data_IF_433523068721
#
_entry.id   IF_433523068721
#
_cell.length_a   1.000
_cell.length_b   1.000
_cell.length_c   1.000
_cell.angle_alpha   90.00
_cell.angle_beta   90.00
_cell.angle_gamma   90.00
#
_symmetry.space_group_name_H-M   'P 1'
#
loop_
_entity.id
_entity.type
_entity.pdbx_description
1 polymer ?
#
# COMPACT_ATOMS: atom_id res chain seq x y z
N UNK A 1 -21.95 -6.55 8.18
CA UNK A 1 -20.96 -7.00 6.94
C UNK A 1 -20.05 -5.93 7.20
N UNK A 2 -18.17 -6.89 6.98
CA UNK A 2 -17.17 -5.57 7.30
C UNK A 2 -17.24 -5.21 6.07
N UNK A 3 -17.30 -4.24 5.74
CA UNK A 3 -17.02 -3.39 4.37
C UNK A 3 -15.89 -4.15 3.72
N UNK A 4 -15.34 -4.01 2.50
CA UNK A 4 -14.63 -4.46 1.37
C UNK A 4 -13.75 -2.74 1.24
N UNK A 5 -12.32 -3.42 1.36
CA UNK A 5 -11.57 -2.33 1.31
C UNK A 5 -11.41 -1.33 -0.11
N UNK A 6 -12.27 0.32 0.17
CA UNK A 6 -12.71 0.69 -0.60
C UNK A 6 -12.09 2.24 -1.08
N UNK A 7 -12.61 2.93 -1.84
CA UNK A 7 -12.57 3.99 -2.11
C UNK A 7 -11.72 5.43 -0.95
N UNK A 8 -12.93 5.14 -0.21
CA UNK A 8 -12.86 6.17 1.32
C UNK A 8 -11.68 5.71 1.85
N UNK A 9 -10.83 4.24 2.22
CA UNK A 9 -9.94 3.62 2.81
C UNK A 9 -8.28 4.46 2.31
N UNK A 10 -8.65 4.34 0.88
CA UNK A 10 -7.25 4.96 0.16
C UNK A 10 -6.79 6.86 0.56
N UNK A 11 -8.45 7.40 0.87
CA UNK A 11 -7.90 8.45 1.39
C UNK A 11 -7.75 8.71 2.44
N UNK A 12 -8.29 8.18 3.48
CA UNK A 12 -8.13 7.59 4.90
C UNK A 12 -6.45 7.29 5.57
N UNK A 13 -5.70 6.43 4.48
CA UNK A 13 -4.29 6.02 4.47
C UNK A 13 -3.22 7.09 4.18
N UNK A 14 -4.04 7.94 3.19
CA UNK A 14 -3.15 8.77 2.57
C UNK A 14 -3.24 10.17 3.49
N UNK A 15 -4.54 10.60 4.78
CA UNK A 15 -4.80 11.09 5.61
C UNK A 15 -3.85 11.09 6.36
N UNK A 16 -3.80 9.58 7.15
CA UNK A 16 -2.55 8.99 8.44
C UNK A 16 -1.16 9.14 7.84
N UNK A 17 -0.76 9.02 6.77
CA UNK A 17 0.74 9.38 6.24
C UNK A 17 0.98 10.39 6.45
N UNK A 18 0.24 11.61 5.86
CA UNK A 18 0.10 13.33 5.91
C UNK A 18 0.25 13.59 7.28
N UNK A 19 -0.19 13.19 8.28
CA UNK A 19 -0.40 12.99 9.82
C UNK A 19 0.90 12.80 10.43
N UNK A 20 1.12 11.80 9.79
CA UNK A 20 2.62 11.30 10.56
C UNK A 20 4.02 11.83 10.22
N UNK A 21 3.73 12.10 8.56
CA UNK A 21 5.27 12.77 8.41
C UNK A 21 5.20 14.38 8.00
N UNK A 22 4.13 15.25 8.14
CA UNK A 22 4.52 16.40 8.18
C UNK A 22 5.42 17.26 8.60
N UNK A 23 4.97 16.40 9.91
CA UNK A 23 6.37 17.35 10.97
C UNK A 23 7.72 17.21 10.39
N UNK A 24 8.22 16.44 9.89
CA UNK A 24 9.63 15.83 9.61
C UNK A 24 9.62 16.40 8.40
N UNK A 25 9.00 17.23 7.27
CA UNK A 25 9.62 17.23 5.94
C UNK A 25 10.91 18.35 6.02
N UNK A 26 11.10 19.23 7.03
CA UNK A 26 12.28 19.89 7.17
C UNK A 26 13.51 19.08 7.61
N UNK A 27 13.71 17.76 7.72
CA UNK A 27 14.65 17.00 8.21
C UNK A 27 15.58 16.36 7.39
N UNK A 28 16.47 15.83 7.37
CA UNK A 28 17.31 14.87 6.23
C UNK A 28 16.83 13.82 6.10
N UNK A 29 15.97 13.68 4.74
CA UNK A 29 15.07 12.64 4.47
C UNK A 29 16.38 11.13 3.53
N UNK A 30 17.67 11.77 3.37
CA UNK A 30 18.45 10.89 3.09
C UNK A 30 19.12 9.93 3.79
N UNK A 31 18.60 9.67 5.01
CA UNK A 31 18.68 8.29 6.13
C UNK A 31 18.02 7.16 5.63
N UNK A 32 18.19 6.10 5.37
CA UNK A 32 17.58 4.81 5.40
C UNK A 32 15.67 5.62 6.24
N UNK A 33 15.19 4.06 5.54
CA UNK A 33 14.14 3.85 5.93
C UNK A 33 14.31 2.56 6.53
N UNK A 34 13.07 2.57 7.93
CA UNK A 34 13.64 0.96 8.35
C UNK A 34 13.73 -0.15 8.08
N UNK A 35 14.36 -1.45 8.07
CA UNK A 35 14.26 -2.53 7.13
C UNK A 35 14.49 -2.48 5.59
N UNK A 36 14.79 -1.44 5.28
CA UNK A 36 14.94 -1.29 3.63
C UNK A 36 15.90 -0.52 3.44
N UNK A 37 16.87 -1.02 2.21
CA UNK A 37 17.92 -0.35 1.55
C UNK A 37 17.59 0.83 0.68
N UNK A 38 16.23 1.32 0.65
CA UNK A 38 16.12 2.43 0.32
C UNK A 38 15.56 3.78 1.73
N UNK A 39 16.27 5.21 1.07
CA UNK A 39 16.00 6.60 2.18
C UNK A 39 14.47 6.64 2.31
N UNK A 40 14.50 7.40 3.36
CA UNK A 40 13.29 7.59 3.73
C UNK A 40 12.90 8.16 2.63
N UNK A 41 13.54 9.33 1.60
CA UNK A 41 12.65 10.09 0.70
C UNK A 41 12.75 9.03 -0.37
N UNK A 42 13.65 7.78 -1.10
CA UNK A 42 13.17 7.22 -2.05
C UNK A 42 11.50 6.50 -1.46
N UNK A 43 11.66 6.00 -0.65
CA UNK A 43 10.16 5.34 0.41
C UNK A 43 9.04 6.48 0.04
N UNK A 44 9.15 7.35 0.40
CA UNK A 44 8.29 8.68 0.21
C UNK A 44 7.86 8.70 -1.36
N UNK A 45 8.86 8.81 -2.28
CA UNK A 45 8.48 8.92 -3.92
C UNK A 45 8.04 7.54 -4.32
N UNK A 46 8.07 6.48 -4.15
CA UNK A 46 7.40 5.21 -4.00
C UNK A 46 5.80 5.40 -3.77
N UNK A 47 5.71 5.82 -3.17
CA UNK A 47 4.09 6.12 -2.59
C UNK A 47 3.56 6.27 -3.59
N UNK A 48 3.70 7.56 -3.94
CA UNK A 48 2.84 8.38 -5.09
C UNK A 48 2.94 7.67 -6.25
N UNK A 49 3.99 7.10 -6.74
CA UNK A 49 4.15 6.26 -7.95
C UNK A 49 3.15 5.36 -8.05
N UNK A 50 3.15 4.64 -6.61
CA UNK A 50 2.07 3.19 -6.57
C UNK A 50 1.26 3.92 -6.86
N UNK A 51 0.34 4.61 -6.54
CA UNK A 51 -0.77 5.09 -6.31
C UNK A 51 -1.32 5.78 -7.98
N UNK A 52 -0.47 6.19 -8.60
CA UNK A 52 -0.57 6.51 -9.97
C UNK A 52 -0.79 5.23 -10.78
N UNK A 53 0.43 4.60 -10.59
CA UNK A 53 0.32 3.43 -11.58
C UNK A 53 -0.79 2.56 -11.76
N UNK A 54 -1.85 2.55 -9.99
CA UNK A 54 -2.58 1.66 -10.31
C UNK A 54 -3.87 2.19 -10.41
N UNK A 55 -3.58 3.77 -10.62
CA UNK A 55 -5.12 4.61 -11.42
C UNK A 55 -5.00 4.41 -12.30
N UNK A 56 -3.96 4.39 -13.58
CA UNK A 56 -3.72 4.57 -14.48
C UNK A 56 -4.01 2.97 -15.09
N UNK A 57 -2.96 2.09 -14.71
CA UNK A 57 -3.74 0.57 -15.07
C UNK A 57 -5.80 0.36 -14.95
N UNK A 58 -6.02 1.02 -13.83
CA UNK A 58 -7.84 0.65 -13.79
C UNK A 58 -8.45 1.30 -14.81
N UNK A 59 -8.17 2.64 -14.97
CA UNK A 59 -8.79 3.58 -15.55
C UNK A 59 -8.79 3.65 -17.29
N UNK A 60 -7.84 2.37 -17.74
CA UNK A 60 -8.35 1.52 -19.03
C UNK A 60 -8.37 0.39 -19.08
N UNK A 61 -8.44 -0.53 -17.69
CA UNK A 61 -8.78 -1.57 -17.29
C UNK A 61 -7.38 -2.93 -18.34
N UNK A 62 -6.06 -1.73 -17.98
CA UNK A 62 -5.23 -2.69 -18.81
C UNK A 62 -5.17 -4.02 -18.97
N UNK A 63 -4.77 -4.68 -20.15
CA UNK A 63 -4.34 -6.30 -19.66
C UNK A 63 -2.91 -6.41 -19.53
N UNK A 64 -2.09 -5.46 -19.59
CA UNK A 64 -0.59 -5.38 -19.64
C UNK A 64 -0.21 -4.02 -18.77
N UNK A 65 1.13 -4.50 -18.62
CA UNK A 65 1.84 -3.28 -17.80
C UNK A 65 1.77 -1.98 -18.67
N UNK A 66 1.13 -1.01 -18.39
CA UNK A 66 1.18 0.36 -19.32
C UNK A 66 2.98 1.12 -19.21
N UNK A 67 3.28 1.84 -19.92
CA UNK A 67 4.32 2.44 -20.06
C UNK A 67 4.46 3.43 -18.75
N UNK A 68 5.07 3.47 -17.97
CA UNK A 68 5.82 4.52 -16.99
C UNK A 68 6.40 5.71 -17.30
N UNK A 69 5.38 6.77 -17.79
CA UNK A 69 6.07 8.39 -17.79
C UNK A 69 6.55 8.41 -16.11
N UNK A 70 8.08 8.47 -16.24
CA UNK A 70 8.84 9.57 -14.98
C UNK A 70 9.67 10.33 -15.53
N UNK A 71 9.93 10.95 -14.22
CA UNK A 71 10.81 12.26 -14.41
C UNK A 71 9.63 13.96 -13.26
N UNK A 72 11.09 14.44 -12.94
CA UNK A 72 11.02 15.25 -11.64
C UNK A 72 10.76 14.75 -10.40
N UNK A 73 10.76 13.46 -10.03
CA UNK A 73 10.61 13.10 -8.35
C UNK A 73 11.52 13.57 -7.75
N UNK A 74 13.31 13.91 -8.33
CA UNK A 74 14.08 14.13 -7.75
C UNK A 74 14.30 15.66 -7.53
N UNK A 75 13.34 16.50 -8.32
CA UNK A 75 13.29 17.90 -8.20
C UNK A 75 11.79 18.18 -6.75
N UNK A 76 11.15 16.95 -6.54
CA UNK A 76 10.48 17.21 -5.39
C UNK A 76 11.18 18.02 -4.09
N UNK A 77 10.53 18.93 -3.11
CA UNK A 77 11.02 18.62 -1.71
C UNK A 77 9.93 17.33 -0.94
N UNK A 78 10.24 17.00 0.11
CA UNK A 78 9.65 16.14 0.74
C UNK A 78 8.19 16.90 1.09
N UNK A 79 7.90 17.77 1.44
CA UNK A 79 6.37 18.29 1.33
C UNK A 79 5.93 18.74 0.31
N UNK A 80 6.78 18.28 -0.99
CA UNK A 80 5.66 18.34 -2.27
C UNK A 80 5.46 16.97 -2.19
N UNK A 81 6.13 16.07 -2.10
CA UNK A 81 6.02 14.17 -2.50
C UNK A 81 4.90 13.88 -1.56
N UNK A 82 4.89 14.60 -0.64
CA UNK A 82 3.99 14.26 0.68
C UNK A 82 2.30 14.67 0.21
N UNK A 83 2.22 16.32 -0.55
CA UNK A 83 1.21 16.50 -1.23
C UNK A 83 1.00 15.03 -1.92
N UNK A 84 1.57 14.74 -2.74
CA UNK A 84 1.46 14.42 -4.23
C UNK A 84 0.85 12.97 -3.32
N UNK A 85 1.00 12.36 -2.36
CA UNK A 85 0.47 11.24 -1.97
C UNK A 85 -0.97 11.57 -1.43
N UNK A 86 -1.18 12.85 -1.31
CA UNK A 86 -2.83 13.11 -0.79
C UNK A 86 -3.41 13.32 -2.30
N UNK A 87 -2.65 13.60 -3.79
CA UNK A 87 -2.75 14.16 -5.10
C UNK A 87 -3.48 12.73 -5.56
N UNK A 88 -2.45 11.77 -5.24
CA UNK A 88 -3.00 10.83 -6.43
C UNK A 88 -3.41 9.67 -5.55
N UNK A 89 -3.69 9.79 -4.03
CA UNK A 89 -4.61 9.00 -3.34
C UNK A 89 -6.28 9.12 -4.16
N UNK A 90 -6.83 10.75 -4.24
CA UNK A 90 -7.19 11.18 -4.50
C UNK A 90 -7.98 11.17 -5.93
N UNK A 91 -6.85 10.97 -6.89
CA UNK A 91 -7.35 10.25 -8.39
C UNK A 91 -7.31 9.05 -8.26
N UNK A 92 -6.36 8.12 -7.74
CA UNK A 92 -6.75 6.71 -7.61
C UNK A 92 -8.70 6.34 -7.21
N UNK A 93 -8.96 7.33 -5.98
CA UNK A 93 -10.12 6.94 -5.26
C UNK A 93 -11.28 7.33 -6.22
N UNK A 94 -11.28 8.50 -7.24
CA UNK A 94 -12.28 8.75 -7.76
C UNK A 94 -11.98 7.86 -9.24
N UNK A 95 -11.16 7.04 -9.81
CA UNK A 95 -10.90 6.15 -10.59
C UNK A 95 -11.52 4.85 -10.01
N UNK A 96 -11.49 4.64 -8.60
CA UNK A 96 -12.09 3.30 -8.19
C UNK A 96 -13.75 3.68 -7.88
N UNK A 97 -13.93 4.60 -7.75
CA UNK A 97 -15.76 4.92 -7.84
C UNK A 97 -16.12 5.16 -9.05
N UNK A 98 -15.53 5.49 -10.06
CA UNK A 98 -15.72 5.12 -11.54
C UNK A 98 -15.89 3.45 -12.18
N UNK A 99 -14.45 2.89 -12.10
CA UNK A 99 -14.76 1.54 -12.12
C UNK A 99 -16.00 0.62 -11.99
N UNK A 100 -16.31 -0.17 -12.68
CA UNK A 100 -17.21 -1.11 -12.34
C UNK A 100 -17.07 -2.34 -11.71
N UNK A 101 -17.62 -3.18 -10.55
CA UNK A 101 -17.59 -3.86 -9.97
C UNK A 101 -16.70 -4.98 -10.71
N UNK A 102 -16.68 -5.01 -11.85
CA UNK A 102 -16.40 -6.60 -12.69
C UNK A 102 -15.12 -6.05 -13.51
N UNK A 103 -14.32 -4.73 -13.36
CA UNK A 103 -13.15 -4.17 -13.98
C UNK A 103 -12.27 -5.07 -13.79
N UNK A 104 -11.43 -5.39 -14.16
CA UNK A 104 -9.87 -6.08 -14.01
C UNK A 104 -8.71 -5.32 -14.50
N UNK A 105 -7.62 -5.24 -14.17
CA UNK A 105 -6.75 -4.83 -14.95
C UNK A 105 -5.01 -5.34 -13.95
N UNK A 106 -4.18 -5.09 -14.92
CA UNK A 106 -3.00 -6.19 -15.00
C UNK A 106 -1.99 -5.39 -13.76
N UNK A 107 -1.84 -6.47 -12.52
CA UNK A 107 -0.74 -5.78 -11.90
C UNK A 107 0.34 -7.44 -11.98
N UNK A 108 1.78 -6.66 -11.36
CA UNK A 108 2.84 -7.81 -11.75
C UNK A 108 2.32 -8.85 -10.50
N UNK A 109 1.68 -8.59 -9.79
CA UNK A 109 0.79 -9.70 -8.78
C UNK A 109 -0.28 -10.93 -9.62
N UNK A 110 -0.96 -9.95 -10.74
CA UNK A 110 -2.40 -10.92 -11.17
C UNK A 110 -3.20 -9.83 -11.74
N UNK A 111 -4.30 -10.07 -11.93
CA UNK A 111 -5.08 -9.20 -12.66
C UNK A 111 -6.27 -8.93 -11.47
N UNK A 112 -5.93 -7.78 -11.17
CA UNK A 112 -6.77 -6.59 -9.72
C UNK A 112 -7.79 -6.37 -10.21
N UNK A 113 -8.98 -6.42 -9.34
CA UNK A 113 -9.89 -5.48 -9.52
C UNK A 113 -9.93 -4.10 -8.73
N UNK A 114 -11.07 -3.56 -8.16
CA UNK A 114 -11.16 -2.52 -7.73
C UNK A 114 -10.54 -2.70 -6.12
N UNK A 115 -11.15 -3.44 -5.78
CA UNK A 115 -11.22 -3.36 -4.32
C UNK A 115 -9.86 -3.90 -3.63
N UNK A 116 -8.80 -4.89 -4.90
CA UNK A 116 -7.54 -5.00 -4.79
C UNK A 116 -6.72 -4.07 -4.94
N UNK A 117 -6.72 -2.92 -5.97
CA UNK A 117 -5.99 -1.77 -5.87
C UNK A 117 -6.39 -0.84 -5.13
N UNK A 118 -7.51 -0.92 -4.41
CA UNK A 118 -8.03 -0.34 -2.66
C UNK A 118 -6.87 -0.49 -1.88
N UNK A 119 -6.96 -1.80 -1.68
CA UNK A 119 -6.17 -2.80 -0.80
C UNK A 119 -4.61 -2.72 -0.74
N UNK A 120 -4.29 -2.70 -2.12
CA UNK A 120 -2.70 -2.52 -2.64
C UNK A 120 -1.93 -1.02 -2.10
N UNK A 121 -2.88 -0.28 -2.80
CA UNK A 121 -2.87 1.20 -2.05
C UNK A 121 -2.88 1.53 -0.66
N UNK A 122 -3.66 1.10 -0.41
CA UNK A 122 -3.94 1.16 1.54
C UNK A 122 -2.71 0.56 2.12
N UNK A 123 -2.06 -0.50 1.75
CA UNK A 123 -0.70 -1.70 2.11
C UNK A 123 0.53 -1.00 2.39
N UNK A 124 0.46 -0.43 0.64
CA UNK A 124 1.53 0.36 0.28
C UNK A 124 2.17 1.70 1.21
N UNK A 125 0.80 2.69 1.49
CA UNK A 125 0.89 3.47 2.21
C UNK A 125 1.30 3.73 3.86
N UNK A 126 0.37 2.62 4.32
CA UNK A 126 0.70 2.28 5.58
C UNK A 126 1.75 1.91 6.22
N UNK A 127 2.31 0.45 5.09
CA UNK A 127 3.51 0.02 5.41
C UNK A 127 4.84 0.96 5.37
N UNK A 128 5.43 1.75 3.94
CA UNK A 128 5.55 2.46 3.80
C UNK A 128 5.88 3.97 4.39
N UNK A 129 5.04 4.36 5.52
CA UNK A 129 4.64 5.23 6.22
C UNK A 129 5.40 5.03 7.88
N UNK A 130 5.17 3.13 7.99
CA UNK A 130 6.02 3.06 9.30
C UNK A 130 7.63 2.66 8.73
N UNK A 131 7.70 2.12 7.44
CA UNK A 131 9.00 2.00 7.23
C UNK A 131 10.08 3.46 7.36
N UNK A 132 9.20 4.80 7.02
CA UNK A 132 9.80 6.04 7.07
C UNK A 132 9.86 6.72 8.35
N UNK A 133 8.36 6.55 9.50
CA UNK A 133 8.45 6.93 10.47
C UNK A 133 9.52 6.16 11.98
N UNK A 134 9.68 4.83 11.46
CA UNK A 134 10.88 4.25 11.91
C UNK A 134 12.07 4.50 11.34
N UNK A 135 12.68 5.03 10.42
CA UNK A 135 13.94 5.40 10.44
C UNK A 135 13.91 6.94 11.28
N UNK A 136 12.91 7.65 11.33
CA UNK A 136 13.34 8.80 12.14
C UNK A 136 12.85 8.85 13.57
N UNK A 137 12.36 7.05 13.97
CA UNK A 137 12.85 7.26 15.14
C UNK A 137 11.15 7.47 16.06
N UNK A 138 10.34 7.66 14.83
CA UNK A 138 8.92 8.36 15.02
C UNK A 138 7.46 6.67 15.31
N UNK A 139 6.98 7.00 16.37
CA UNK A 139 6.04 5.93 16.50
C UNK A 139 4.77 6.00 15.16
N UNK A 140 4.53 5.61 14.73
CA UNK A 140 3.05 5.36 13.84
C UNK A 140 2.29 4.24 14.18
N UNK A 141 0.90 5.24 13.86
CA UNK A 141 -0.20 3.76 14.42
C UNK A 141 -1.26 4.24 13.23
N UNK A 142 -1.42 3.40 12.76
CA UNK A 142 -2.61 3.60 11.85
C UNK A 142 -4.13 3.41 11.96
N UNK A 143 -5.20 3.52 11.26
CA UNK A 143 -6.37 3.05 11.30
C UNK A 143 -6.13 1.63 11.48
N UNK A 144 -6.61 1.08 12.93
CA UNK A 144 -6.40 -0.43 12.99
C UNK A 144 -7.64 -1.15 11.91
N UNK A 145 -9.10 -0.59 11.64
CA UNK A 145 -10.53 -1.42 11.01
C UNK A 145 -9.67 -1.16 8.99
N UNK A 146 -9.13 0.12 8.95
CA UNK A 146 -8.63 0.08 7.16
C UNK A 146 -7.12 -0.98 7.63
N UNK A 147 -6.42 -1.61 8.43
CA UNK A 147 -5.36 -2.67 8.48
C UNK A 147 -6.29 -3.85 8.32
N UNK A 148 -7.44 -3.89 9.26
CA UNK A 148 -8.21 -5.06 9.51
C UNK A 148 -9.12 -5.50 7.75
N UNK A 149 -9.49 -4.51 6.92
CA UNK A 149 -9.75 -4.14 5.72
C UNK A 149 -8.85 -4.71 4.64
N UNK A 150 -7.63 -4.08 4.76
CA UNK A 150 -6.44 -4.46 4.11
C UNK A 150 -6.33 -6.08 4.28
N UNK A 151 -5.85 -6.64 5.29
CA UNK A 151 -5.79 -7.90 5.62
C UNK A 151 -6.87 -8.92 4.83
N UNK A 152 -8.02 -8.77 5.58
CA UNK A 152 -8.78 -9.30 4.81
C UNK A 152 -9.13 -9.94 3.31
N UNK A 153 -8.59 -8.59 2.36
CA UNK A 153 -8.42 -8.54 1.09
C UNK A 153 -7.17 -8.79 0.81
N UNK A 154 -5.94 -8.80 0.48
CA UNK A 154 -4.59 -9.10 0.19
C UNK A 154 -4.15 -10.47 0.96
N UNK A 155 -3.96 -10.61 2.05
CA UNK A 155 -3.75 -11.79 3.10
C UNK A 155 -4.48 -12.14 3.67
N UNK A 156 -5.56 -12.79 2.93
CA UNK A 156 -6.56 -13.92 3.75
C UNK A 156 -5.79 -15.38 4.16
N UNK A 157 -4.62 -15.17 4.14
CA UNK A 157 -3.66 -16.54 5.08
C UNK A 157 -3.15 -15.78 6.47
N UNK A 158 -3.21 -14.36 6.41
CA UNK A 158 -2.88 -13.92 7.75
C UNK A 158 -3.36 -14.21 9.13
N UNK A 159 -2.71 -14.93 10.44
CA UNK A 159 -3.22 -14.46 11.75
C UNK A 159 -4.86 -13.55 11.90
N UNK A 160 -5.03 -14.16 12.68
CA UNK A 160 -6.39 -13.47 12.83
C UNK A 160 -6.61 -13.25 14.41
N UNK A 161 -6.05 -13.72 14.86
CA UNK A 161 -6.25 -13.65 16.86
C UNK A 161 -5.05 -13.13 17.20
N UNK A 162 -4.54 -11.80 16.39
CA UNK A 162 -4.08 -10.68 16.84
C UNK A 162 -4.33 -9.55 16.19
N UNK A 163 -3.67 -8.52 16.61
CA UNK A 163 -4.19 -7.04 16.26
C UNK A 163 -3.81 -7.17 14.59
N UNK A 164 -4.39 -6.28 14.18
CA UNK A 164 -4.86 -6.19 12.54
C UNK A 164 -3.19 -5.52 12.27
N UNK A 165 -2.74 -4.82 13.12
CA UNK A 165 -1.76 -3.76 12.37
C UNK A 165 -0.92 -4.62 12.66
N UNK A 166 -0.44 -5.49 14.01
CA UNK A 166 0.65 -6.46 14.09
C UNK A 166 0.78 -7.32 12.74
N UNK A 167 -0.61 -8.20 12.63
CA UNK A 167 -0.86 -8.83 11.37
C UNK A 167 -0.53 -8.50 10.02
N UNK A 168 -0.48 -7.29 9.78
CA UNK A 168 -0.22 -6.02 8.88
C UNK A 168 1.06 -6.24 8.33
N UNK A 169 1.59 -6.13 9.57
CA UNK A 169 3.35 -5.97 9.68
C UNK A 169 3.96 -7.16 9.68
N UNK A 170 3.57 -7.92 9.99
CA UNK A 170 3.78 -9.72 9.59
C UNK A 170 3.83 -10.17 8.48
N UNK A 171 2.72 -9.63 7.81
CA UNK A 171 2.14 -10.20 6.38
C UNK A 171 3.20 -9.13 5.47
N UNK A 172 3.36 -8.39 5.92
CA UNK A 172 4.54 -7.32 4.81
C UNK A 172 6.29 -7.76 5.42
N UNK A 173 6.47 -8.49 6.68
CA UNK A 173 7.75 -8.93 6.61
C UNK A 173 8.43 -8.09 7.86
N UNK A 174 7.63 -7.28 8.43
CA UNK A 174 8.30 -5.85 9.38
C UNK A 174 7.79 -6.28 10.61
N UNK A 175 7.07 -7.59 11.66
CA UNK A 175 7.65 -7.86 12.68
C UNK A 175 6.90 -9.60 12.56
N UNK A 176 8.11 -10.46 13.26
CA UNK A 176 8.27 -11.44 14.05
C UNK A 176 6.83 -11.39 14.96
N UNK A 177 6.38 -12.30 14.88
CA UNK A 177 4.90 -12.79 15.95
C UNK A 177 5.50 -14.10 16.82
N UNK A 178 5.67 -14.51 18.03
CA UNK A 178 6.11 -15.39 18.91
C UNK A 178 4.87 -16.54 18.40
N UNK A 179 5.22 -17.90 17.90
CA UNK A 179 4.65 -18.91 17.59
C UNK A 179 3.93 -18.69 16.33
N UNK A 180 4.20 -17.48 15.23
CA UNK A 180 3.52 -17.43 14.01
C UNK A 180 4.95 -17.88 13.11
N UNK A 181 4.71 -18.97 12.16
CA UNK A 181 6.02 -18.65 11.34
C UNK A 181 6.18 -17.63 10.63
N UNK A 182 7.68 -17.49 10.11
CA UNK A 182 7.85 -16.55 9.44
C UNK A 182 7.19 -16.26 8.12
N UNK A 183 7.01 -14.93 7.57
CA UNK A 183 5.95 -14.94 6.41
C UNK A 183 6.79 -15.80 5.51
N UNK A 184 6.67 -16.04 4.25
CA UNK A 184 7.72 -16.85 3.11
C UNK A 184 8.09 -15.14 2.42
N UNK A 185 9.16 -15.35 2.27
CA UNK A 185 9.86 -13.98 1.55
C UNK A 185 9.76 -13.94 -0.18
N UNK A 186 8.92 -15.12 -0.46
CA UNK A 186 8.60 -15.42 -1.84
C UNK A 186 7.16 -14.91 -2.76
N UNK A 187 6.47 -14.21 -1.42
CA UNK A 187 4.95 -14.28 -0.93
C UNK A 187 4.63 -12.79 -1.97
N UNK A 188 3.52 -13.28 -2.79
CA UNK A 188 2.44 -11.72 -3.46
C UNK A 188 1.27 -12.07 -3.44
N UNK A 189 0.92 -10.72 -2.96
CA UNK A 189 -0.43 -9.88 -2.87
C UNK A 189 -1.32 -10.92 -3.33
N UNK A 190 -2.62 -11.09 -2.90
CA UNK A 190 -3.40 -12.14 -3.34
C UNK A 190 -4.62 -10.83 -4.03
N UNK A 191 -3.87 -10.26 -5.24
CA UNK A 191 -4.54 -8.75 -5.86
C UNK A 191 -5.67 -9.13 -6.87
N UNK A 192 -5.88 -10.46 -7.18
CA UNK A 192 -6.61 -10.97 -7.59
C UNK A 192 -8.36 -11.12 -7.16
N UNK A 193 -9.44 -11.25 -7.62
CA UNK A 193 -10.66 -11.04 -6.30
C UNK A 193 -10.53 -11.94 -5.42
N UNK A 194 -11.06 -12.07 -3.82
CA UNK A 194 -11.16 -12.70 -2.93
C UNK A 194 -11.75 -14.38 -3.91
N UNK A 195 -12.72 -13.90 -4.35
CA UNK A 195 -13.37 -15.00 -4.75
C UNK A 195 -12.68 -16.25 -5.55
N UNK A 196 -11.47 -15.67 -5.92
CA UNK A 196 -10.79 -16.76 -6.99
C UNK A 196 -9.79 -17.13 -6.19
N UNK A 197 -9.06 -17.04 -4.64
CA UNK A 197 -7.80 -17.58 -3.59
C UNK A 197 -8.40 -18.94 -4.01
N UNK A 198 -7.21 -19.79 -4.30
CA UNK A 198 -7.61 -21.03 -4.00
C UNK A 198 -6.99 -21.78 -2.55
N UNK A 199 -6.80 -20.93 -1.62
CA UNK A 199 -6.26 -21.42 -0.09
C UNK A 199 -4.93 -21.39 0.11
N UNK A 200 -3.98 -21.13 -1.15
CA UNK A 200 -2.58 -20.85 -0.77
C UNK A 200 -1.88 -19.57 -1.30
N UNK A 201 -0.85 -19.39 -0.77
CA UNK A 201 -0.30 -18.22 -0.42
C UNK A 201 0.03 -17.83 -1.47
N UNK A 202 0.14 -16.98 -2.40
CA UNK A 202 0.39 -16.71 -3.84
C UNK A 202 1.99 -16.14 -3.93
N UNK A 203 2.93 -16.63 -4.38
CA UNK A 203 4.22 -16.87 -4.84
C UNK A 203 5.22 -15.62 -6.17
N UNK A 204 6.27 -15.61 -6.28
CA UNK A 204 6.48 -14.47 -7.42
C UNK A 204 7.23 -15.93 -8.28
N UNK A 205 6.83 -16.23 -9.46
CA UNK A 205 7.69 -16.69 -10.21
C UNK A 205 8.81 -16.55 -10.02
#
# INVERSE_FOLDING_TARGET
MNEIVGPDDVRASAAACHEALAGLVDRDWSILASGLDWSCRQTLEHIPSAQLFYASQLAVQAQDRLPRLRGGEDQLTAGETLLSVQVNAAILEHVLRAAPASARAFHPAGMADPSGFAGMSCDEILIHTLDITAGFGVDFQPPEEICARVLARLFPWAPKDIGAWDALRWANGRLEIPEVAPQDANWRWQCAPLSEWDGTIPRRE
#
